data_IF_472245003372
#
_entry.id   IF_472245003372
#
_cell.length_a   1.000
_cell.length_b   1.000
_cell.length_c   1.000
_cell.angle_alpha   90.00
_cell.angle_beta   90.00
_cell.angle_gamma   90.00
#
_symmetry.space_group_name_H-M   'P 1'
#
loop_
_entity.id
_entity.type
_entity.pdbx_description
1 polymer ?
#
# COMPACT_ATOMS: atom_id res chain seq x y z
N UNK A 1 -8.33 -32.49 -29.06
CA UNK A 1 -9.34 -32.20 -28.40
C UNK A 1 -9.45 -31.07 -27.22
N UNK A 2 -10.14 -30.35 -26.75
CA UNK A 2 -9.87 -29.12 -25.73
C UNK A 2 -9.95 -30.05 -24.13
N UNK A 3 -9.23 -29.13 -23.14
CA UNK A 3 -8.88 -29.50 -21.79
C UNK A 3 -9.46 -27.87 -21.16
N UNK A 4 -10.02 -28.40 -20.02
CA UNK A 4 -9.56 -26.91 -19.68
C UNK A 4 -9.35 -27.08 -17.98
N UNK A 5 -8.26 -25.85 -17.59
CA UNK A 5 -8.65 -25.89 -16.00
C UNK A 5 -9.22 -24.49 -15.37
N UNK A 6 -9.91 -24.65 -14.04
CA UNK A 6 -11.12 -23.92 -13.66
C UNK A 6 -10.19 -23.42 -12.06
N UNK A 7 -9.41 -21.97 -12.41
CA UNK A 7 -8.71 -21.93 -11.07
C UNK A 7 -9.36 -20.69 -10.03
N UNK A 8 -9.53 -20.82 -8.69
CA UNK A 8 -9.31 -19.89 -7.93
C UNK A 8 -8.82 -20.37 -6.82
N UNK A 9 -8.48 -18.99 -5.55
CA UNK A 9 -7.44 -19.44 -4.96
C UNK A 9 -8.81 -19.30 -3.44
N UNK A 10 -8.97 -19.99 -2.84
CA UNK A 10 -9.90 -19.95 -1.38
C UNK A 10 -9.45 -19.20 -0.30
N UNK A 11 -9.74 -18.09 -0.03
CA UNK A 11 -9.85 -17.30 0.81
C UNK A 11 -10.95 -16.85 1.37
N UNK A 12 -11.71 -16.81 2.65
CA UNK A 12 -12.27 -16.30 3.23
C UNK A 12 -12.39 -14.83 3.41
N UNK A 13 -12.70 -14.05 1.89
CA UNK A 13 -12.83 -12.39 2.28
C UNK A 13 -14.10 -12.02 2.85
N UNK A 14 -13.90 -11.20 3.84
CA UNK A 14 -15.27 -10.78 4.29
C UNK A 14 -15.77 -9.76 2.99
N UNK A 15 -16.61 -9.93 1.86
CA UNK A 15 -16.67 -10.13 0.74
C UNK A 15 -17.85 -8.91 0.21
N UNK A 16 -18.64 -8.14 1.41
CA UNK A 16 -19.19 -7.14 1.76
C UNK A 16 -19.12 -6.01 0.90
N UNK A 17 -17.79 -5.41 0.86
CA UNK A 17 -17.94 -4.81 -0.36
C UNK A 17 -16.60 -4.53 -1.55
N UNK A 18 -16.29 -5.53 -1.71
CA UNK A 18 -15.65 -5.94 -2.80
C UNK A 18 -16.28 -7.23 -3.40
N UNK A 19 -17.67 -7.37 -4.26
CA UNK A 19 -18.52 -7.83 -4.93
C UNK A 19 -17.88 -9.02 -5.45
N UNK A 20 -16.74 -8.52 -6.60
CA UNK A 20 -15.68 -9.47 -7.72
C UNK A 20 -15.16 -9.92 -6.70
N UNK A 21 -14.22 -10.11 -5.69
CA UNK A 21 -13.58 -10.48 -5.15
C UNK A 21 -12.21 -9.95 -5.17
N UNK A 22 -10.94 -10.86 -4.57
CA UNK A 22 -9.53 -10.15 -5.08
C UNK A 22 -9.33 -10.51 -6.30
N UNK A 23 -8.14 -10.47 -6.91
CA UNK A 23 -7.54 -10.99 -7.53
C UNK A 23 -6.30 -10.82 -8.05
N UNK A 24 -5.46 -11.95 -8.15
CA UNK A 24 -4.02 -12.16 -7.80
C UNK A 24 -3.12 -12.85 -8.80
N UNK A 25 -2.23 -12.68 -8.91
CA UNK A 25 -1.35 -13.39 -10.03
C UNK A 25 -0.61 -15.21 -9.89
N UNK A 26 -0.91 -15.54 -11.00
CA UNK A 26 -0.60 -17.14 -10.73
C UNK A 26 -0.05 -17.51 -12.18
N UNK A 27 0.34 -18.84 -12.45
CA UNK A 27 0.76 -19.43 -13.37
C UNK A 27 0.51 -20.63 -13.76
N UNK A 28 0.63 -21.42 -14.41
CA UNK A 28 -0.24 -22.60 -14.86
C UNK A 28 0.92 -23.27 -15.83
N UNK A 29 1.84 -24.54 -15.49
CA UNK A 29 2.55 -24.67 -16.43
C UNK A 29 2.24 -27.01 -16.58
N UNK A 30 2.60 -27.24 -18.08
CA UNK A 30 3.22 -28.54 -18.35
C UNK A 30 3.83 -29.16 -17.28
N UNK A 31 3.54 -29.93 -16.68
CA UNK A 31 4.67 -30.53 -15.66
C UNK A 31 5.85 -31.17 -15.97
N UNK A 32 5.36 -32.15 -17.27
CA UNK A 32 6.29 -32.51 -18.18
C UNK A 32 7.21 -31.38 -18.69
N UNK A 33 7.22 -30.10 -18.93
CA UNK A 33 7.88 -29.66 -19.25
C UNK A 33 7.54 -28.99 -21.02
N UNK A 34 7.04 -29.80 -21.46
CA UNK A 34 6.59 -30.10 -22.90
C UNK A 34 4.81 -29.85 -22.66
N UNK A 35 4.81 -28.08 -23.74
CA UNK A 35 3.49 -27.60 -23.65
C UNK A 35 3.08 -26.23 -23.77
N UNK A 36 2.00 -25.45 -23.68
CA UNK A 36 2.26 -24.05 -23.41
C UNK A 36 1.70 -23.78 -22.11
N UNK A 37 2.53 -22.69 -21.82
CA UNK A 37 2.46 -22.11 -20.18
C UNK A 37 1.80 -21.09 -19.97
N UNK A 38 0.42 -20.91 -19.23
CA UNK A 38 0.17 -19.83 -18.74
C UNK A 38 0.93 -18.96 -17.79
N UNK A 39 1.44 -17.78 -18.03
CA UNK A 39 1.88 -17.00 -17.12
C UNK A 39 1.21 -16.17 -16.96
N UNK A 40 1.22 -15.14 -15.91
CA UNK A 40 1.03 -14.12 -15.66
C UNK A 40 -0.67 -13.66 -15.95
N UNK A 41 -1.36 -15.00 -15.37
CA UNK A 41 -2.88 -14.85 -15.07
C UNK A 41 -3.12 -14.46 -14.25
N UNK A 42 -4.39 -14.12 -14.58
CA UNK A 42 -5.28 -13.56 -12.76
C UNK A 42 -6.56 -14.53 -12.37
N UNK A 43 -6.11 -15.20 -11.32
CA UNK A 43 -6.47 -15.88 -10.68
C UNK A 43 -7.66 -15.22 -9.68
N UNK A 44 -9.35 -15.29 -8.96
CA UNK A 44 -10.33 -14.87 -8.86
C UNK A 44 -9.73 -15.60 -6.98
N UNK A 45 -10.03 -14.64 -5.96
CA UNK A 45 -9.75 -14.87 -4.55
C UNK A 45 -11.09 -14.70 -4.14
N UNK A 46 -11.42 -15.61 -3.23
CA UNK A 46 -12.94 -15.53 -2.55
C UNK A 46 -13.32 -16.67 -2.35
N UNK A 47 -14.21 -17.01 -1.53
CA UNK A 47 -15.17 -17.96 -1.26
C UNK A 47 -16.29 -18.26 -2.18
N UNK A 48 -17.03 -17.17 -2.45
CA UNK A 48 -18.18 -17.33 -3.98
C UNK A 48 -17.24 -16.92 -5.31
N UNK A 49 -15.85 -16.70 -5.56
CA UNK A 49 -15.42 -15.84 -6.70
C UNK A 49 -15.71 -16.99 -7.52
N UNK A 50 -15.85 -16.66 -8.84
CA UNK A 50 -16.19 -17.57 -9.42
C UNK A 50 -14.65 -18.00 -10.18
N UNK A 51 -14.51 -19.13 -10.74
CA UNK A 51 -13.11 -19.82 -11.07
C UNK A 51 -12.91 -19.40 -11.94
N UNK A 52 -11.77 -19.02 -12.97
CA UNK A 52 -11.12 -18.29 -14.05
C UNK A 52 -10.86 -19.94 -15.10
N UNK A 53 -11.10 -20.11 -15.96
CA UNK A 53 -11.21 -20.66 -17.10
C UNK A 53 -9.78 -21.02 -17.82
N UNK A 54 -9.24 -21.79 -18.30
CA UNK A 54 -7.93 -21.75 -18.80
C UNK A 54 -7.68 -22.96 -19.77
N UNK A 55 -8.09 -22.97 -20.91
CA UNK A 55 -7.73 -24.09 -22.24
C UNK A 55 -5.95 -24.67 -21.94
N UNK A 56 -5.43 -26.14 -22.05
CA UNK A 56 -4.76 -26.32 -21.42
C UNK A 56 -4.95 -27.63 -22.29
N UNK A 57 -3.50 -28.35 -22.41
CA UNK A 57 -3.60 -29.60 -22.79
C UNK A 57 -3.63 -30.68 -21.74
N UNK A 58 -4.24 -32.15 -22.40
CA UNK A 58 -4.67 -32.93 -21.26
C UNK A 58 -2.85 -33.26 -20.44
N UNK A 59 -2.96 -33.94 -19.55
CA UNK A 59 -2.00 -34.45 -18.63
C UNK A 59 -1.86 -33.59 -17.09
N UNK A 60 -0.50 -33.71 -16.54
CA UNK A 60 -0.20 -33.24 -15.16
C UNK A 60 0.01 -31.33 -15.34
N UNK A 61 -0.31 -31.08 -14.30
CA UNK A 61 0.24 -29.86 -14.78
C UNK A 61 0.29 -29.42 -12.99
N UNK A 62 1.27 -28.17 -12.89
CA UNK A 62 1.24 -27.44 -11.51
C UNK A 62 0.71 -26.04 -11.80
N UNK A 63 -0.13 -25.71 -10.98
CA UNK A 63 -0.98 -24.48 -10.88
C UNK A 63 -0.23 -23.83 -9.56
N UNK A 64 0.23 -22.34 -10.13
CA UNK A 64 0.67 -21.31 -8.52
C UNK A 64 -0.05 -20.40 -8.32
N UNK A 65 0.28 -19.61 -7.44
CA UNK A 65 -0.35 -18.34 -7.36
C UNK A 65 0.66 -18.22 -6.07
N UNK A 66 1.12 -16.89 -6.47
CA UNK A 66 1.86 -16.14 -5.86
C UNK A 66 0.88 -14.41 -5.24
N UNK A 67 0.70 -14.78 -4.09
CA UNK A 67 -0.23 -13.50 -3.16
C UNK A 67 0.36 -12.31 -3.20
N UNK A 68 -0.35 -10.80 -3.09
CA UNK A 68 0.31 -9.79 -2.45
C UNK A 68 1.38 -9.84 -1.29
N UNK A 69 1.18 -10.52 -0.17
CA UNK A 69 1.93 -10.58 0.96
C UNK A 69 2.95 -11.71 0.54
N UNK A 70 3.39 -12.17 -0.57
CA UNK A 70 4.72 -12.86 -1.39
C UNK A 70 4.28 -14.33 -0.91
N UNK A 71 3.46 -14.85 -0.28
CA UNK A 71 3.34 -16.38 0.00
C UNK A 71 3.17 -16.75 -1.45
N UNK A 72 3.38 -18.03 -2.03
CA UNK A 72 3.27 -18.64 -2.99
C UNK A 72 2.76 -19.99 -2.64
N UNK A 73 1.14 -19.68 -2.89
CA UNK A 73 0.25 -21.31 -3.16
C UNK A 73 0.67 -21.79 -4.59
N UNK A 74 0.87 -23.34 -4.14
CA UNK A 74 1.20 -24.36 -5.50
C UNK A 74 0.29 -25.68 -5.40
N UNK A 75 -0.15 -26.49 -6.53
CA UNK A 75 -0.58 -27.58 -6.31
C UNK A 75 -0.71 -28.11 -7.83
N UNK A 76 -0.72 -29.27 -8.18
CA UNK A 76 -0.58 -29.94 -8.59
C UNK A 76 -1.41 -30.27 -9.62
N UNK A 77 -1.99 -30.70 -10.56
CA UNK A 77 -3.86 -31.03 -11.12
C UNK A 77 -3.66 -32.26 -12.58
N UNK A 78 -4.09 -33.32 -12.44
CA UNK A 78 -4.35 -33.77 -13.59
C UNK A 78 -5.31 -33.59 -14.25
N UNK A 79 -5.06 -33.18 -15.93
CA UNK A 79 -6.17 -32.39 -16.43
C UNK A 79 -6.90 -33.73 -17.35
N UNK A 80 -7.81 -33.90 -17.44
CA UNK A 80 -8.54 -34.78 -18.57
C UNK A 80 -9.14 -33.98 -19.86
N UNK A 81 -8.54 -34.93 -20.93
CA UNK A 81 -9.28 -34.94 -22.00
C UNK A 81 -10.62 -34.83 -22.01
N UNK A 82 -11.25 -33.34 -23.13
CA UNK A 82 -12.62 -33.22 -22.77
C UNK A 82 -13.61 -32.90 -21.57
N UNK A 83 -12.92 -32.60 -20.63
CA UNK A 83 -12.68 -32.53 -18.72
C UNK A 83 -12.71 -31.46 -18.69
N UNK A 84 -13.24 -30.27 -17.79
CA UNK A 84 -13.28 -29.07 -17.13
C UNK A 84 -12.92 -29.78 -15.68
N UNK A 85 -11.04 -29.48 -15.41
CA UNK A 85 -10.82 -30.05 -13.86
C UNK A 85 -10.50 -29.12 -12.80
N UNK A 86 -11.72 -28.62 -11.63
CA UNK A 86 -11.09 -27.78 -11.12
C UNK A 86 -9.76 -27.88 -9.90
N UNK A 87 -9.23 -26.52 -10.29
CA UNK A 87 -8.17 -26.50 -8.73
C UNK A 87 -8.44 -25.16 -8.26
N UNK A 88 -8.63 -25.00 -6.41
CA UNK A 88 -8.25 -24.51 -5.55
C UNK A 88 -7.51 -24.72 -5.29
N UNK A 89 -6.45 -23.48 -5.05
CA UNK A 89 -5.42 -23.32 -4.11
C UNK A 89 -5.82 -22.42 -2.70
N UNK A 90 -5.52 -23.19 -1.35
CA UNK A 90 -6.02 -22.96 -0.68
C UNK A 90 -4.85 -21.91 0.41
N UNK A 91 -5.09 -21.33 0.67
CA UNK A 91 -4.37 -20.20 1.97
C UNK A 91 -4.48 -20.86 3.46
N UNK A 92 -3.65 -20.91 4.20
CA UNK A 92 -4.11 -20.50 5.63
C UNK A 92 -5.31 -19.67 6.40
N UNK A 93 -5.85 -19.86 7.44
CA UNK A 93 -6.80 -18.87 7.72
C UNK A 93 -6.59 -17.68 8.46
N UNK A 94 -6.96 -15.99 8.28
CA UNK A 94 -7.41 -15.17 8.75
C UNK A 94 -7.15 -15.43 10.52
N UNK A 95 -6.60 -14.74 10.84
CA UNK A 95 -7.06 -14.99 12.34
C UNK A 95 -8.47 -14.67 13.08
N UNK A 96 -8.82 -13.55 11.72
CA UNK A 96 -10.09 -12.95 12.38
C UNK A 96 -10.78 -12.90 10.31
N UNK A 97 -12.22 -13.05 10.47
CA UNK A 97 -12.55 -12.80 9.37
C UNK A 97 -12.45 -11.39 8.80
N UNK A 98 -13.04 -10.55 9.39
CA UNK A 98 -13.16 -8.74 9.15
C UNK A 98 -11.52 -8.50 8.77
N UNK A 99 -10.59 -9.30 9.13
CA UNK A 99 -9.04 -9.31 8.97
C UNK A 99 -8.63 -9.98 7.76
N UNK A 100 -9.32 -10.37 6.85
CA UNK A 100 -8.84 -11.19 5.75
C UNK A 100 -8.21 -10.49 4.59
N UNK A 101 -8.52 -9.66 3.96
CA UNK A 101 -8.14 -8.50 3.55
C UNK A 101 -6.25 -7.94 4.16
N UNK A 102 -6.48 -7.72 4.89
CA UNK A 102 -5.16 -7.31 5.89
C UNK A 102 -4.00 -8.66 5.68
N UNK A 103 -4.47 -9.70 6.01
CA UNK A 103 -3.89 -11.15 5.65
C UNK A 103 -3.72 -11.63 4.49
N UNK A 104 -4.49 -11.16 3.23
CA UNK A 104 -3.93 -11.42 1.66
C UNK A 104 -2.90 -10.13 1.51
N UNK A 105 -2.67 -9.08 1.45
CA UNK A 105 -1.27 -7.93 2.29
C UNK A 105 -0.48 -8.69 2.92
N UNK A 106 -0.32 -9.62 3.74
CA UNK A 106 0.36 -9.82 4.21
C UNK A 106 0.83 -8.65 5.60
N UNK A 107 -0.27 -8.51 6.19
CA UNK A 107 0.10 -7.22 7.14
C UNK A 107 -0.28 -8.06 8.77
N UNK A 108 -0.70 -9.08 8.88
CA UNK A 108 -1.62 -9.65 9.77
C UNK A 108 -0.99 -11.59 9.45
N UNK A 109 -0.50 -11.90 10.51
CA UNK A 109 -0.07 -13.67 10.56
C UNK A 109 -1.55 -14.32 9.76
N UNK A 110 -1.28 -15.72 9.70
CA UNK A 110 -2.19 -16.75 9.46
C UNK A 110 -2.62 -17.19 10.97
N UNK A 111 -3.72 -17.39 11.55
CA UNK A 111 -5.05 -18.04 12.26
C UNK A 111 -3.54 -18.91 13.49
N UNK A 112 -3.04 -20.01 12.72
CA UNK A 112 -1.86 -20.59 13.66
C UNK A 112 -0.79 -20.12 13.98
N UNK A 113 -0.01 -19.13 13.73
CA UNK A 113 1.16 -18.13 13.96
C UNK A 113 0.69 -17.07 14.69
N UNK A 114 -0.61 -16.50 14.55
CA UNK A 114 -1.36 -15.65 15.43
C UNK A 114 -1.52 -16.21 17.08
N UNK A 115 -2.34 -17.04 16.92
CA UNK A 115 -2.79 -17.62 18.29
C UNK A 115 -1.59 -18.86 18.99
N UNK A 116 0.04 -18.55 18.27
CA UNK A 116 0.97 -19.56 18.70
C UNK A 116 1.55 -18.69 20.08
N UNK A 117 1.04 -18.78 21.61
CA UNK A 117 2.36 -17.80 21.82
C UNK A 117 3.67 -18.14 22.17
N UNK A 118 3.89 -19.55 21.76
CA UNK A 118 5.54 -19.75 21.42
C UNK A 118 6.32 -19.31 20.67
N UNK A 119 5.48 -19.04 18.98
CA UNK A 119 5.29 -18.61 17.98
C UNK A 119 6.07 -17.02 17.64
N UNK A 120 5.50 -16.09 18.34
CA UNK A 120 5.74 -14.62 18.23
C UNK A 120 5.74 -14.19 19.84
N UNK A 121 7.31 -13.63 20.19
CA UNK A 121 7.73 -12.85 21.31
C UNK A 121 6.71 -11.73 21.15
N UNK A 122 5.95 -11.58 22.67
CA UNK A 122 5.17 -10.31 22.69
C UNK A 122 6.49 -9.22 23.45
N UNK A 123 6.62 -8.39 22.61
CA UNK A 123 7.87 -7.18 23.05
C UNK A 123 8.48 -7.82 24.13
N UNK A 124 9.26 -8.76 24.72
CA UNK A 124 9.99 -8.24 26.31
C UNK A 124 11.12 -6.88 26.03
N UNK A 125 10.49 -6.35 25.65
CA UNK A 125 11.22 -4.87 25.79
C UNK A 125 11.25 -4.57 27.51
N UNK A 126 11.81 -4.70 28.12
CA UNK A 126 11.99 -3.80 29.64
C UNK A 126 11.23 -2.52 29.97
N UNK A 127 10.76 -1.94 28.68
CA UNK A 127 10.42 -1.03 28.56
C UNK A 127 8.95 -0.97 28.50
N UNK A 128 8.35 -2.06 28.20
CA UNK A 128 6.45 -2.57 28.36
C UNK A 128 6.01 -2.39 30.12
N UNK A 129 6.77 -1.62 31.15
CA UNK A 129 5.87 -0.58 31.84
C UNK A 129 4.62 0.22 30.70
N UNK A 130 3.63 -0.79 30.67
CA UNK A 130 2.43 0.51 30.45
C UNK A 130 2.41 1.18 31.59
N UNK A 131 3.18 2.31 31.05
CA UNK A 131 3.30 3.52 31.25
C UNK A 131 1.93 4.30 31.97
N UNK A 132 1.96 4.49 33.31
CA UNK A 132 0.68 5.43 34.06
C UNK A 132 0.32 6.36 33.05
N UNK A 133 -0.86 6.61 32.70
CA UNK A 133 -1.30 7.09 31.25
C UNK A 133 -1.04 8.61 32.20
N UNK A 134 -0.28 9.46 31.48
CA UNK A 134 -0.62 11.23 32.38
C UNK A 134 -1.98 11.79 31.50
N UNK A 135 -2.82 12.19 32.23
CA UNK A 135 -4.56 12.25 31.70
C UNK A 135 -4.71 13.65 30.38
N UNK A 136 -3.68 13.52 29.58
CA UNK A 136 -3.25 14.63 28.80
C UNK A 136 -2.86 14.53 27.21
N UNK A 137 -3.03 13.08 26.99
CA UNK A 137 -3.04 11.97 26.18
C UNK A 137 -4.54 12.93 25.15
N UNK A 138 -4.29 12.79 23.84
CA UNK A 138 -5.57 13.07 22.94
C UNK A 138 -6.44 12.05 22.85
N UNK A 139 -5.85 10.76 22.46
CA UNK A 139 -5.97 9.64 22.09
C UNK A 139 -6.26 8.51 23.89
N UNK A 140 -7.17 8.17 23.03
CA UNK A 140 -7.87 6.65 24.58
C UNK A 140 -6.96 5.66 23.95
N UNK A 141 -6.39 5.03 24.82
CA UNK A 141 -6.31 3.18 24.32
C UNK A 141 -7.11 2.68 23.31
N UNK A 142 -6.56 2.27 22.50
CA UNK A 142 -7.37 1.40 21.35
C UNK A 142 -8.47 2.39 20.41
N UNK A 143 -7.84 3.97 20.73
CA UNK A 143 -8.43 4.84 19.42
C UNK A 143 -7.14 5.11 19.05
N UNK A 144 -7.47 6.01 17.60
CA UNK A 144 -6.27 7.19 16.83
C UNK A 144 -6.66 8.19 16.53
N UNK A 145 -6.06 9.04 16.15
CA UNK A 145 -6.56 10.71 16.17
C UNK A 145 -6.37 10.76 14.67
N UNK A 146 -7.80 11.20 13.80
CA UNK A 146 -7.96 11.21 12.24
C UNK A 146 -7.70 12.67 12.15
N UNK A 147 -6.93 13.16 10.90
CA UNK A 147 -6.61 14.18 11.03
C UNK A 147 -6.96 14.74 9.57
N UNK A 148 -8.68 14.92 9.09
CA UNK A 148 -9.08 15.23 7.48
C UNK A 148 -8.71 16.34 7.14
N UNK A 149 -8.54 17.56 8.17
CA UNK A 149 -8.03 18.61 7.09
C UNK A 149 -6.67 19.03 7.72
N UNK A 150 -5.64 18.68 7.09
CA UNK A 150 -3.67 19.01 7.72
C UNK A 150 -3.58 20.03 7.06
N UNK A 151 -2.87 21.30 7.84
CA UNK A 151 -2.10 21.99 7.67
C UNK A 151 -1.12 21.75 6.22
N UNK A 152 -1.37 22.99 5.24
CA UNK A 152 -0.30 22.28 4.47
C UNK A 152 1.17 22.30 4.20
N UNK A 153 1.48 22.65 5.16
CA UNK A 153 2.91 22.55 5.78
C UNK A 153 3.17 21.48 6.45
N UNK A 154 2.16 20.49 6.38
CA UNK A 154 2.81 19.32 7.19
C UNK A 154 3.24 18.04 6.95
N UNK A 155 3.10 18.32 5.87
CA UNK A 155 3.49 16.63 4.99
C UNK A 155 4.78 17.54 4.18
N UNK A 156 5.51 18.62 4.61
CA UNK A 156 7.04 19.17 4.12
C UNK A 156 7.92 18.01 4.90
N UNK A 157 8.83 17.89 4.45
CA UNK A 157 10.38 17.24 4.69
C UNK A 157 10.42 18.05 6.23
N UNK A 158 10.65 19.37 5.59
CA UNK A 158 10.66 19.87 6.94
C UNK A 158 10.82 19.33 8.46
N UNK A 159 9.11 19.56 8.22
CA UNK A 159 8.11 19.53 8.94
C UNK A 159 7.87 18.45 9.72
N UNK A 160 7.75 17.15 8.55
CA UNK A 160 7.93 15.85 9.12
C UNK A 160 9.36 15.10 10.02
N UNK A 161 10.15 15.65 9.59
CA UNK A 161 11.66 15.75 9.97
C UNK A 161 11.59 16.15 11.39
N UNK A 162 11.30 18.02 11.58
CA UNK A 162 11.01 18.38 13.09
C UNK A 162 10.07 16.84 14.20
N UNK A 163 8.68 16.88 13.55
CA UNK A 163 8.07 15.85 14.16
C UNK A 163 9.05 14.72 14.62
N UNK A 164 9.75 14.02 13.66
CA UNK A 164 10.25 12.46 13.71
C UNK A 164 11.57 12.74 14.98
N UNK A 165 12.65 13.62 14.93
CA UNK A 165 13.48 14.22 15.88
C UNK A 165 13.05 15.37 16.81
N UNK A 166 12.34 15.91 17.17
CA UNK A 166 12.03 16.86 18.50
C UNK A 166 10.95 16.38 18.80
N UNK A 167 10.65 15.89 20.23
CA UNK A 167 9.46 15.54 20.53
C UNK A 167 8.90 16.37 20.68
N UNK A 168 7.62 16.66 20.25
CA UNK A 168 6.41 17.88 20.50
C UNK A 168 6.06 18.55 21.69
N UNK A 169 5.75 19.67 21.70
CA UNK A 169 5.56 20.55 23.17
C UNK A 169 4.10 20.04 23.11
N UNK A 170 3.22 20.04 22.24
CA UNK A 170 2.11 19.46 22.35
C UNK A 170 1.87 18.12 21.19
N UNK A 171 0.32 17.41 21.52
CA UNK A 171 0.07 15.81 21.07
C UNK A 171 0.42 16.57 19.43
N UNK A 172 0.68 15.61 18.54
CA UNK A 172 1.33 15.48 17.34
C UNK A 172 0.51 15.65 16.67
N UNK A 173 -0.70 15.35 16.75
CA UNK A 173 -2.25 15.44 16.06
C UNK A 173 -2.48 17.31 15.97
N UNK A 174 -1.94 17.66 16.55
CA UNK A 174 -2.34 19.19 16.90
C UNK A 174 -1.68 20.09 15.63
N UNK A 175 0.18 19.77 15.51
CA UNK A 175 1.30 20.19 14.64
C UNK A 175 0.59 19.77 13.33
N UNK A 176 0.16 18.57 13.13
CA UNK A 176 -0.38 18.18 11.62
C UNK A 176 -2.03 18.98 11.43
N UNK A 177 -3.05 18.75 12.27
CA UNK A 177 -4.22 19.36 11.86
C UNK A 177 -4.11 21.24 11.61
N UNK A 178 -5.25 21.43 10.59
CA UNK A 178 -5.91 22.53 10.47
C UNK A 178 -6.77 22.84 11.16
N UNK A 179 -8.07 21.78 10.94
CA UNK A 179 -8.94 21.92 11.74
C UNK A 179 -8.85 21.02 12.97
N UNK A 180 -10.13 20.82 13.45
CA UNK A 180 -9.73 20.15 15.08
C UNK A 180 -10.04 18.50 14.67
N UNK A 181 -8.94 17.78 15.55
CA UNK A 181 -8.80 16.37 14.82
C UNK A 181 -9.66 15.60 15.44
N UNK A 182 -10.19 14.50 15.17
CA UNK A 182 -11.14 13.46 15.47
C UNK A 182 -10.20 12.36 15.94
N UNK A 183 -10.71 11.93 17.51
CA UNK A 183 -10.19 10.59 18.30
C UNK A 183 -11.39 9.55 17.17
N UNK A 184 -10.98 8.47 16.95
CA UNK A 184 -12.09 7.51 16.02
C UNK A 184 -11.34 6.34 17.33
N UNK A 185 -12.62 5.75 17.95
CA UNK A 185 -12.74 4.13 18.19
C UNK A 185 -11.85 3.29 16.93
N UNK A 186 -11.23 1.91 17.49
CA UNK A 186 -10.84 0.90 16.72
C UNK A 186 -11.89 0.45 16.49
N UNK A 187 -12.93 -0.35 15.73
CA UNK A 187 -13.82 -1.16 15.25
C UNK A 187 -13.79 -2.48 15.96
N UNK A 188 -15.03 -3.23 16.46
CA UNK A 188 -15.06 -4.27 16.96
C UNK A 188 -15.04 -5.46 16.37
N UNK A 189 -14.00 -5.53 15.47
CA UNK A 189 -13.94 -6.84 14.47
C UNK A 189 -12.26 -7.75 14.56
N UNK A 190 -12.03 -7.19 16.14
CA UNK A 190 -10.60 -7.89 16.08
C UNK A 190 -10.48 -8.02 18.10
N UNK A 191 -9.14 -8.21 17.88
CA UNK A 191 -8.71 -8.09 19.71
C UNK A 191 -8.26 -7.47 19.58
N UNK A 192 -7.64 -6.76 20.91
CA UNK A 192 -6.85 -5.29 21.54
C UNK A 192 -5.26 -5.19 20.89
N UNK A 193 -5.38 -6.16 20.27
CA UNK A 193 -3.65 -6.52 19.73
C UNK A 193 -3.83 -5.98 18.23
N UNK A 194 -5.06 -6.64 17.57
CA UNK A 194 -4.85 -6.04 16.19
C UNK A 194 -5.90 -5.37 15.84
N UNK A 195 -6.11 -3.90 16.10
CA UNK A 195 -6.91 -2.81 15.91
C UNK A 195 -7.11 -2.16 14.42
N UNK A 196 -8.74 -2.52 14.07
CA UNK A 196 -8.92 -2.10 12.53
C UNK A 196 -9.90 -0.52 12.85
N UNK A 197 -9.54 0.21 11.71
CA UNK A 197 -10.05 1.60 11.50
C UNK A 197 -9.90 1.19 9.85
N UNK A 198 -11.27 1.54 9.39
CA UNK A 198 -12.11 1.91 8.21
C UNK A 198 -12.20 3.18 7.61
N UNK A 199 -11.83 4.13 6.91
CA UNK A 199 -12.04 5.09 5.77
C UNK A 199 -12.88 4.91 4.75
N UNK A 200 -13.92 5.52 4.70
CA UNK A 200 -14.81 5.98 3.50
C UNK A 200 -14.03 7.16 2.88
N UNK A 201 -15.06 7.75 1.92
CA UNK A 201 -15.11 9.13 0.58
C UNK A 201 -14.57 10.28 1.41
N UNK A 202 -15.75 10.18 2.56
CA UNK A 202 -15.87 11.09 3.58
C UNK A 202 -15.26 11.49 4.84
N UNK A 203 -14.22 10.50 5.25
CA UNK A 203 -13.14 10.06 6.24
C UNK A 203 -13.56 8.99 6.91
N UNK A 204 -13.69 8.95 8.07
CA UNK A 204 -13.73 7.89 8.70
C UNK A 204 -15.53 7.14 8.94
N UNK A 205 -15.33 5.98 8.86
CA UNK A 205 -16.33 4.82 9.07
C UNK A 205 -16.50 3.31 9.86
N UNK A 206 -18.17 3.10 10.39
CA UNK A 206 -18.26 1.99 11.19
C UNK A 206 -17.52 0.45 10.71
N UNK A 207 -18.62 -0.09 11.12
CA UNK A 207 -18.31 -1.51 10.67
C UNK A 207 -19.16 -1.89 9.58
N UNK A 208 -20.42 -1.32 9.56
CA UNK A 208 -20.97 -1.04 8.40
C UNK A 208 -20.71 -0.19 6.97
N UNK A 209 -19.43 0.77 7.34
CA UNK A 209 -19.03 1.42 6.41
C UNK A 209 -19.78 2.38 6.28
N UNK A 210 -20.83 2.87 7.24
CA UNK A 210 -21.57 4.31 7.31
C UNK A 210 -20.90 5.36 7.71
N UNK A 211 -20.58 6.51 7.54
CA UNK A 211 -19.97 7.65 8.06
C UNK A 211 -20.01 7.95 9.48
N UNK A 212 -18.82 8.11 10.53
CA UNK A 212 -19.14 8.33 11.98
C UNK A 212 -18.56 10.03 12.01
N UNK A 213 -18.40 10.56 10.86
CA UNK A 213 -17.82 11.96 10.73
C UNK A 213 -18.47 12.94 9.62
N UNK A 214 -18.67 14.16 9.95
CA UNK A 214 -18.78 14.68 8.61
C UNK A 214 -18.13 16.00 9.12
N UNK A 215 -16.81 16.01 8.57
CA UNK A 215 -15.67 17.20 9.12
C UNK A 215 -15.10 17.60 7.34
N UNK A 216 -14.19 18.69 7.45
CA UNK A 216 -13.59 19.14 6.69
C UNK A 216 -12.48 18.09 5.79
N UNK A 217 -12.60 17.92 4.89
CA UNK A 217 -11.51 16.54 4.24
C UNK A 217 -10.69 18.00 3.24
N UNK A 218 -9.74 17.28 3.41
CA UNK A 218 -8.20 18.42 2.45
C UNK A 218 -7.97 17.25 1.91
N UNK A 219 -6.89 17.70 0.40
CA UNK A 219 -6.18 16.79 -0.57
C UNK A 219 -5.54 15.80 -0.03
N UNK A 220 -4.66 15.71 1.60
CA UNK A 220 -4.21 15.02 2.17
C UNK A 220 -5.01 14.86 3.20
N UNK A 221 -5.30 13.44 3.97
CA UNK A 221 -5.22 12.72 5.48
C UNK A 221 -4.48 12.00 5.69
N UNK A 222 -4.41 12.12 7.45
CA UNK A 222 -3.70 11.45 8.15
C UNK A 222 -4.43 10.97 9.00
N UNK A 223 -3.75 9.70 9.76
CA UNK A 223 -4.00 9.04 10.67
C UNK A 223 -2.81 9.18 12.14
N UNK A 224 -3.11 9.38 12.87
CA UNK A 224 -2.52 9.61 14.23
C UNK A 224 -2.49 8.08 15.30
N UNK A 225 -1.07 7.52 15.41
CA UNK A 225 -1.40 6.41 16.37
C UNK A 225 -0.58 6.32 17.23
N UNK A 226 -0.79 5.80 18.43
CA UNK A 226 -0.03 5.99 19.77
C UNK A 226 0.35 4.47 19.71
N UNK A 227 1.43 3.67 19.96
CA UNK A 227 1.72 2.20 20.02
C UNK A 227 3.21 2.04 20.62
N UNK A 228 2.86 1.37 21.61
CA UNK A 228 4.45 0.74 22.82
C UNK A 228 5.00 2.36 23.15
N UNK A 229 4.72 3.25 23.25
CA UNK A 229 5.33 4.49 23.90
C UNK A 229 6.30 4.96 22.72
N UNK A 230 5.60 4.93 21.06
CA UNK A 230 5.91 5.42 19.80
C UNK A 230 4.69 6.41 19.49
N UNK A 231 4.85 7.33 18.36
CA UNK A 231 3.86 7.83 17.65
C UNK A 231 4.24 7.60 16.15
N UNK A 232 3.14 7.52 15.44
CA UNK A 232 3.17 7.18 14.00
C UNK A 232 2.31 8.23 13.56
N UNK A 233 2.51 8.82 12.50
CA UNK A 233 2.12 9.58 11.21
C UNK A 233 1.40 8.75 9.85
N UNK A 234 0.73 8.07 9.91
CA UNK A 234 -0.10 7.26 8.45
C UNK A 234 0.07 8.24 7.49
N UNK A 235 -0.07 8.35 6.33
CA UNK A 235 -0.52 9.29 5.10
C UNK A 235 -1.53 8.18 5.16
N UNK A 236 -3.06 8.24 4.67
CA UNK A 236 -4.40 8.10 4.57
C UNK A 236 -4.44 8.09 2.99
N UNK A 237 -4.73 6.99 2.09
CA UNK A 237 -5.00 7.32 0.87
C UNK A 237 -6.32 7.23 0.29
N UNK A 238 -6.82 8.60 1.03
CA UNK A 238 -8.31 9.02 1.55
C UNK A 238 -8.34 10.39 0.54
N UNK A 239 -9.41 10.64 -0.06
CA UNK A 239 -10.29 9.77 -0.43
C UNK A 239 -9.82 8.33 -1.81
N UNK A 240 -10.18 7.23 -2.13
CA UNK A 240 -9.80 6.89 -3.30
C UNK A 240 -11.29 6.17 -3.74
N UNK A 241 -12.05 7.25 -4.41
CA UNK A 241 -13.22 7.08 -5.09
C UNK A 241 -14.04 6.12 -4.55
N UNK A 242 -14.92 5.45 -3.78
CA UNK A 242 -15.98 4.48 -3.56
C UNK A 242 -15.22 3.19 -2.51
N UNK A 243 -14.05 3.19 -3.03
CA UNK A 243 -13.25 1.82 -1.72
C UNK A 243 -13.39 2.27 -0.72
N UNK A 244 -13.34 1.55 0.48
CA UNK A 244 -12.76 1.58 1.62
C UNK A 244 -11.28 1.45 2.16
N UNK A 245 -10.69 2.01 2.82
CA UNK A 245 -9.35 2.23 3.18
C UNK A 245 -9.44 1.14 4.68
N UNK A 246 -8.41 0.54 4.86
CA UNK A 246 -8.09 0.14 5.83
C UNK A 246 -6.64 0.22 6.52
N UNK A 247 -6.86 0.69 7.89
CA UNK A 247 -5.71 1.06 8.66
C UNK A 247 -5.70 0.03 9.23
N UNK A 248 -4.66 -1.23 9.96
CA UNK A 248 -4.65 -2.15 10.91
C UNK A 248 -3.23 -1.15 11.71
N UNK A 249 -3.74 -1.52 13.34
CA UNK A 249 -2.76 -1.10 14.32
C UNK A 249 -2.33 -2.05 14.54
N UNK A 250 -1.00 -3.30 14.61
CA UNK A 250 -0.88 -4.31 15.15
C UNK A 250 0.01 -4.53 16.48
N UNK A 251 0.02 -4.63 17.40
CA UNK A 251 0.51 -4.99 18.58
C UNK A 251 1.50 -6.19 19.23
N UNK A 252 1.29 -6.62 18.17
CA UNK A 252 2.27 -8.11 17.83
C UNK A 252 3.22 -8.12 16.48
N UNK A 253 3.92 -7.35 16.65
CA UNK A 253 5.18 -7.21 15.81
C UNK A 253 5.53 -8.66 15.54
N UNK A 254 5.02 -8.94 14.60
CA UNK A 254 5.89 -9.94 13.59
C UNK A 254 6.95 -9.93 13.11
N UNK A 255 7.92 -10.71 13.29
CA UNK A 255 9.62 -10.32 12.65
C UNK A 255 9.31 -9.75 11.44
N UNK A 256 8.12 -10.07 10.21
CA UNK A 256 7.78 -9.66 9.07
C UNK A 256 6.64 -8.87 9.07
N UNK A 257 6.21 -7.89 9.93
CA UNK A 257 5.06 -7.31 10.02
C UNK A 257 5.32 -5.97 10.01
N UNK A 258 4.49 -4.88 9.77
CA UNK A 258 4.48 -3.25 9.76
C UNK A 258 3.83 -3.06 11.42
N UNK A 259 4.04 -2.33 12.54
CA UNK A 259 3.06 -1.85 13.75
C UNK A 259 1.93 -1.44 13.52
N UNK A 260 2.11 -0.68 11.91
CA UNK A 260 0.86 0.03 11.45
C UNK A 260 0.85 -0.35 10.18
N UNK A 261 -0.26 -0.64 9.27
CA UNK A 261 -0.50 -0.96 8.02
C UNK A 261 -1.41 -0.52 6.90
N UNK A 262 -1.25 -0.04 6.14
CA UNK A 262 -2.63 0.64 5.12
C UNK A 262 -3.00 0.14 4.26
N UNK A 263 -3.90 -0.18 3.81
CA UNK A 263 -5.13 -1.27 2.71
C UNK A 263 -5.75 -0.27 2.04
N UNK A 264 -6.21 -0.56 0.44
CA UNK A 264 -7.13 -0.21 -0.21
C UNK A 264 -7.75 -1.33 -0.22
N UNK A 265 -9.18 -1.39 -0.18
CA UNK A 265 -10.38 -2.73 -0.69
C UNK A 265 -11.05 -2.43 -1.65
N UNK A 266 -9.77 -2.65 -2.77
CA UNK A 266 -10.15 -2.31 -4.16
C UNK A 266 -9.58 -3.66 -4.91
N UNK A 267 -10.36 -4.64 -5.86
CA UNK A 267 -10.13 -5.38 -6.27
C UNK A 267 -8.95 -5.63 -7.24
N UNK A 268 -8.59 -4.69 -7.72
CA UNK A 268 -7.07 -5.01 -8.78
C UNK A 268 -6.11 -4.11 -8.02
N UNK A 269 -6.72 -2.89 -7.54
CA UNK A 269 -5.58 -2.16 -7.63
C UNK A 269 -5.06 -1.91 -5.93
N UNK A 270 -5.53 -2.76 -4.81
CA UNK A 270 -5.10 -3.21 -3.70
C UNK A 270 -4.27 -4.18 -3.74
N UNK A 271 -4.56 -4.89 -3.90
CA UNK A 271 -3.48 -5.90 -4.47
C UNK A 271 -2.56 -5.57 -5.25
N UNK A 272 -2.61 -5.25 -6.30
CA UNK A 272 -0.99 -4.38 -6.96
C UNK A 272 -0.34 -3.31 -5.91
N UNK A 273 -0.71 -2.92 -5.00
CA UNK A 273 -0.03 -2.40 -4.45
C UNK A 273 1.05 -3.10 -3.69
N UNK A 274 0.38 -4.09 -3.26
CA UNK A 274 1.03 -5.15 -2.38
C UNK A 274 2.10 -5.86 -3.18
N UNK A 275 1.94 -6.34 -4.41
CA UNK A 275 2.73 -6.58 -5.63
C UNK A 275 4.48 -5.28 -5.50
N UNK A 276 3.54 -4.10 -5.85
CA UNK A 276 4.64 -2.92 -5.66
C UNK A 276 6.00 -2.82 -4.85
N UNK A 277 5.05 -2.86 -3.52
CA UNK A 277 5.99 -2.38 -2.37
C UNK A 277 6.72 -3.90 -2.31
N UNK A 278 6.92 -4.84 -2.95
CA UNK A 278 7.47 -6.14 -3.24
C UNK A 278 8.88 -5.94 -4.36
N UNK A 279 8.09 -4.77 -5.07
CA UNK A 279 9.25 -4.89 -6.27
C UNK A 279 8.37 -5.93 -7.82
N UNK A 280 7.64 -6.10 -7.68
CA UNK A 280 6.94 -7.39 -8.38
C UNK A 280 5.89 -6.71 -9.13
N UNK A 281 6.65 -5.66 -10.33
CA UNK A 281 5.87 -4.86 -10.85
C UNK A 281 5.24 -5.44 -12.13
N UNK A 282 5.93 -6.71 -12.96
CA UNK A 282 5.16 -7.21 -13.57
C UNK A 282 3.97 -8.05 -13.03
N UNK A 283 3.84 -8.45 -12.01
CA UNK A 283 2.42 -8.61 -11.42
C UNK A 283 1.59 -7.85 -10.76
N UNK A 284 1.97 -6.57 -10.79
CA UNK A 284 1.38 -5.31 -10.27
C UNK A 284 0.71 -5.43 -11.87
N UNK A 285 1.20 -4.95 -12.95
CA UNK A 285 1.26 -4.90 -14.22
C UNK A 285 -0.34 -5.83 -14.71
N UNK A 286 0.33 -6.79 -14.68
CA UNK A 286 -1.27 -8.49 -14.42
C UNK A 286 -2.61 -7.89 -13.97
N UNK A 287 -2.36 -6.95 -13.01
CA UNK A 287 -3.57 -6.88 -12.63
C UNK A 287 -4.09 -5.59 -12.84
N UNK A 288 -3.70 -4.74 -13.43
CA UNK A 288 -4.02 -3.38 -14.27
C UNK A 288 -3.52 -3.12 -15.33
N UNK A 289 -4.01 -4.18 -16.24
CA UNK A 289 -3.50 -4.29 -17.66
C UNK A 289 -4.31 -3.12 -18.46
N UNK A 290 -5.11 -2.45 -17.43
CA UNK A 290 -5.79 -1.33 -18.08
C UNK A 290 -5.38 -0.26 -17.33
N UNK A 291 -4.04 -0.05 -16.99
CA UNK A 291 -3.31 0.86 -16.28
C UNK A 291 -3.41 2.02 -16.70
N UNK A 292 -3.42 2.16 -17.97
CA UNK A 292 -3.93 3.18 -18.74
C UNK A 292 -5.48 3.55 -18.90
N UNK A 293 -6.37 2.98 -18.49
CA UNK A 293 -7.45 3.15 -18.16
C UNK A 293 -7.52 3.87 -16.68
N UNK A 294 -6.85 3.20 -15.59
CA UNK A 294 -6.77 3.90 -14.54
C UNK A 294 -6.24 5.31 -14.95
N UNK A 295 -5.46 5.71 -15.24
CA UNK A 295 -4.66 6.75 -15.77
C UNK A 295 -5.76 7.88 -16.43
N UNK A 296 -5.89 7.14 -17.41
CA UNK A 296 -6.96 8.15 -18.26
C UNK A 296 -8.17 8.54 -17.50
N UNK A 297 -8.96 7.29 -16.86
CA UNK A 297 -9.93 7.43 -16.68
C UNK A 297 -10.38 8.07 -15.01
N UNK A 298 -9.23 8.36 -14.85
CA UNK A 298 -9.47 8.81 -12.96
C UNK A 298 -8.77 10.26 -12.52
N UNK A 299 -9.07 11.04 -12.99
CA UNK A 299 -8.54 12.59 -12.87
C UNK A 299 -9.69 12.94 -11.33
N UNK A 300 -10.75 11.69 -11.11
CA UNK A 300 -12.03 11.85 -9.93
C UNK A 300 -10.90 11.11 -8.70
N UNK A 301 -10.10 10.57 -9.18
CA UNK A 301 -9.14 9.65 -8.60
C UNK A 301 -7.57 9.84 -8.40
N UNK A 302 -6.72 10.87 -7.86
CA UNK A 302 -5.55 10.84 -8.47
C UNK A 302 -4.72 10.49 -7.53
N UNK A 303 -4.93 9.17 -6.51
CA UNK A 303 -4.35 8.52 -6.01
C UNK A 303 -4.38 6.99 -6.29
N UNK A 304 -5.28 7.08 -6.88
CA UNK A 304 -5.30 5.76 -8.33
C UNK A 304 -4.67 5.91 -9.35
N UNK A 305 -4.65 7.14 -9.99
CA UNK A 305 -4.27 7.48 -11.22
C UNK A 305 -2.42 7.35 -10.90
N UNK A 306 -2.07 7.87 -9.65
CA UNK A 306 -0.38 7.89 -9.56
C UNK A 306 -0.14 6.39 -9.39
N UNK A 307 -0.83 5.34 -8.49
CA UNK A 307 -0.64 4.05 -8.34
C UNK A 307 -0.28 3.42 -9.39
N UNK A 308 -1.68 3.67 -10.31
CA UNK A 308 -1.25 2.79 -11.70
C UNK A 308 0.22 3.67 -12.45
N UNK A 309 0.06 4.62 -12.36
CA UNK A 309 1.59 5.26 -13.02
C UNK A 309 2.91 4.93 -12.46
N UNK A 310 2.80 4.53 -11.07
CA UNK A 310 4.34 3.82 -10.54
C UNK A 310 4.42 2.18 -11.22
N UNK A 311 3.13 1.78 -11.18
CA UNK A 311 3.17 0.69 -11.94
C UNK A 311 3.79 0.30 -13.07
N UNK A 312 3.04 1.56 -14.29
CA UNK A 312 4.26 1.80 -15.67
C UNK A 312 5.28 2.04 -16.05
N UNK A 313 5.37 3.28 -14.97
CA UNK A 313 7.01 3.05 -14.88
C UNK A 313 7.71 2.39 -14.29
N UNK A 314 7.42 1.79 -13.27
CA UNK A 314 8.25 0.46 -12.84
C UNK A 314 8.27 -0.55 -13.61
N UNK A 315 7.43 -1.38 -14.22
CA UNK A 315 7.35 -2.49 -15.38
C UNK A 315 7.44 -1.79 -16.55
N UNK A 316 8.42 -0.72 -17.28
CA UNK A 316 8.50 0.20 -18.54
C UNK A 316 9.94 -0.59 -17.94
N UNK A 317 10.89 -0.83 -18.83
CA UNK A 317 12.57 -0.65 -18.56
C UNK A 317 12.66 -0.15 -20.56
N UNK A 318 12.22 0.03 -21.15
CA UNK A 318 12.27 0.47 -22.29
C UNK A 318 12.49 2.40 -22.42
N UNK A 319 13.39 2.97 -22.81
CA UNK A 319 13.63 4.20 -23.70
C UNK A 319 12.70 4.65 -24.48
N UNK A 320 11.53 4.20 -25.43
CA UNK A 320 11.25 4.43 -26.10
C UNK A 320 9.45 4.91 -25.39
N UNK A 321 9.24 6.48 -26.49
CA UNK A 321 7.88 6.76 -26.41
C UNK A 321 6.91 6.10 -26.10
N UNK A 322 5.90 6.14 -24.65
CA UNK A 322 4.32 5.23 -24.83
C UNK A 322 3.82 6.37 -25.30
N UNK A 323 2.26 6.05 -25.13
CA UNK A 323 1.24 6.79 -25.29
C UNK A 323 0.62 7.19 -23.89
N UNK A 324 1.10 7.06 -22.98
CA UNK A 324 0.85 7.42 -21.74
C UNK A 324 1.99 8.00 -20.81
N UNK A 325 3.19 8.09 -22.04
CA UNK A 325 4.13 9.59 -21.79
C UNK A 325 3.53 11.03 -21.18
N UNK A 326 2.80 11.10 -21.84
CA UNK A 326 2.14 12.98 -21.94
C UNK A 326 1.07 12.95 -20.53
N UNK A 327 0.42 11.75 -20.41
CA UNK A 327 -0.12 11.78 -18.79
C UNK A 327 0.52 12.08 -17.74
N UNK A 328 2.02 11.63 -17.48
CA UNK A 328 2.92 12.37 -16.58
C UNK A 328 2.87 13.54 -16.08
N UNK A 329 2.78 14.10 -17.36
CA UNK A 329 2.86 15.97 -17.05
C UNK A 329 1.23 15.79 -16.96
N UNK A 330 0.46 15.70 -17.13
CA UNK A 330 -0.88 16.08 -16.67
C UNK A 330 -0.93 15.40 -14.99
N UNK A 331 -0.22 14.98 -14.63
CA UNK A 331 -0.50 14.16 -13.23
C UNK A 331 0.15 15.44 -12.56
N UNK A 332 1.44 15.72 -13.15
CA UNK A 332 2.30 16.71 -12.47
C UNK A 332 1.73 18.14 -12.14
N UNK A 333 0.84 18.72 -13.05
CA UNK A 333 0.57 19.51 -13.14
C UNK A 333 -0.69 20.16 -12.41
N UNK A 334 -2.10 18.83 -13.22
CA UNK A 334 -3.00 18.81 -12.26
C UNK A 334 -3.35 18.22 -10.76
N UNK A 335 -2.12 18.22 -10.23
CA UNK A 335 -2.31 17.84 -8.60
C UNK A 335 -1.04 18.50 -7.85
N UNK A 336 -1.07 19.49 -8.19
CA UNK A 336 0.35 20.19 -7.36
C UNK A 336 0.41 20.30 -5.75
N UNK A 337 -0.66 19.96 -5.07
CA UNK A 337 -0.16 19.47 -3.47
C UNK A 337 0.60 18.20 -3.97
N UNK A 338 0.33 17.34 -4.36
CA UNK A 338 1.36 15.91 -4.70
C UNK A 338 2.71 15.36 -5.13
N UNK A 339 3.86 15.47 -4.61
CA UNK A 339 4.88 15.29 -5.04
C UNK A 339 5.03 14.36 -6.18
N UNK A 340 4.37 12.65 -5.94
CA UNK A 340 4.37 11.73 -6.61
C UNK A 340 4.40 12.07 -8.12
N UNK A 341 3.70 13.13 -8.76
CA UNK A 341 2.96 13.38 -10.39
C UNK A 341 4.60 13.66 -10.52
N UNK A 342 5.08 14.85 -10.00
CA UNK A 342 6.62 15.70 -10.41
C UNK A 342 7.49 14.11 -10.39
N UNK A 343 7.51 13.45 -9.65
CA UNK A 343 8.39 12.74 -9.13
C UNK A 343 8.14 11.56 -10.38
N UNK A 344 6.85 10.95 -10.81
CA UNK A 344 6.88 9.78 -12.15
C UNK A 344 7.52 10.41 -12.84
N UNK A 345 7.15 11.85 -13.44
CA UNK A 345 8.02 12.53 -14.61
C UNK A 345 8.98 12.93 -14.81
N UNK A 346 9.59 13.11 -13.89
CA UNK A 346 11.21 13.32 -13.87
C UNK A 346 11.92 12.11 -13.68
N UNK A 347 11.42 11.18 -13.29
CA UNK A 347 12.02 9.78 -13.40
C UNK A 347 11.93 8.91 -14.45
N UNK A 348 10.60 9.66 -15.24
CA UNK A 348 10.71 9.23 -16.66
C UNK A 348 11.61 9.89 -17.62
N UNK A 349 11.60 11.03 -17.49
CA UNK A 349 12.45 12.38 -18.17
C UNK A 349 13.72 11.51 -18.25
N UNK A 350 14.55 11.42 -16.86
CA UNK A 350 15.81 11.34 -16.59
C UNK A 350 16.09 9.91 -17.33
N UNK A 351 14.95 8.45 -17.94
CA UNK A 351 15.60 7.34 -18.18
C UNK A 351 15.62 7.79 -19.40
N UNK A 352 15.16 8.67 -20.08
CA UNK A 352 15.00 8.95 -21.39
C UNK A 352 15.89 10.30 -22.39
N UNK A 353 16.56 10.86 -21.24
CA UNK A 353 17.73 12.16 -21.51
C UNK A 353 18.44 11.66 -22.19
N UNK A 354 18.61 12.37 -23.43
CA UNK A 354 19.92 12.25 -24.69
C UNK A 354 20.65 13.54 -24.56
N UNK A 355 20.13 14.59 -23.53
CA UNK A 355 20.49 15.83 -23.39
C UNK A 355 20.49 16.39 -22.46
N UNK A 356 21.81 17.47 -22.21
CA UNK A 356 21.54 18.10 -20.88
C UNK A 356 20.14 19.00 -20.32
N UNK A 357 19.51 19.44 -21.69
CA UNK A 357 18.42 19.97 -21.39
C UNK A 357 17.51 19.08 -21.11
N UNK A 358 17.30 18.05 -20.85
CA UNK A 358 16.05 17.25 -20.75
C UNK A 358 16.62 16.54 -19.39
N UNK A 359 18.17 16.20 -18.93
CA UNK A 359 18.74 16.23 -17.19
C UNK A 359 18.38 17.32 -16.86
N UNK A 360 18.58 18.13 -17.18
CA UNK A 360 18.13 19.79 -16.42
C UNK A 360 16.39 19.78 -16.00
N UNK A 361 15.61 19.18 -17.05
CA UNK A 361 14.55 19.36 -17.17
C UNK A 361 14.03 18.31 -16.30
N UNK A 362 14.67 17.41 -16.04
CA UNK A 362 14.04 15.92 -14.95
C UNK A 362 15.05 16.36 -13.59
N UNK A 363 15.86 16.97 -13.78
CA UNK A 363 16.34 17.51 -12.10
C UNK A 363 15.46 18.71 -11.80
N UNK A 364 14.85 19.77 -12.37
CA UNK A 364 14.24 20.90 -12.35
C UNK A 364 12.87 19.82 -10.88
N UNK A 365 12.19 19.36 -12.33
CA UNK A 365 10.96 18.08 -11.62
C UNK A 365 11.12 17.78 -10.05
N UNK A 366 12.76 16.81 -10.05
CA UNK A 366 12.93 16.44 -8.48
C UNK A 366 13.03 17.60 -7.51
N UNK A 367 13.46 18.63 -7.95
CA UNK A 367 13.40 19.28 -6.94
C UNK A 367 12.03 20.34 -6.64
N UNK A 368 11.08 20.34 -8.00
CA UNK A 368 9.91 20.40 -7.72
C UNK A 368 8.95 19.17 -6.75
N UNK A 369 9.39 18.25 -6.96
CA UNK A 369 8.81 16.99 -6.32
C UNK A 369 9.18 17.05 -4.81
N UNK A 370 9.75 17.31 -4.56
CA UNK A 370 10.71 17.66 -3.12
C UNK A 370 10.39 18.63 -2.11
N UNK A 371 10.10 20.00 -3.24
CA UNK A 371 9.24 21.44 -2.94
C UNK A 371 7.35 21.05 -2.56
N UNK A 372 6.82 20.26 -2.78
CA UNK A 372 5.95 20.12 -2.68
C UNK A 372 5.63 18.46 -1.67
N UNK A 373 6.24 18.27 -0.97
CA UNK A 373 6.61 17.33 0.23
C UNK A 373 6.95 16.17 0.42
N UNK A 374 6.57 15.23 1.11
CA UNK A 374 7.11 14.18 1.09
C UNK A 374 6.04 13.49 0.10
N UNK A 375 6.64 12.64 -0.35
CA UNK A 375 5.84 11.54 -1.86
C UNK A 375 4.04 10.77 -0.74
N UNK A 376 3.29 10.38 -0.77
CA UNK A 376 2.21 9.76 -0.58
C UNK A 376 2.51 8.31 -0.67
N UNK A 377 3.41 7.80 -1.66
CA UNK A 377 3.26 6.76 -1.64
C UNK A 377 5.05 6.50 -1.36
N UNK A 378 5.52 5.24 -0.11
CA UNK A 378 6.66 5.02 0.11
C UNK A 378 7.46 4.93 -0.82
N UNK A 379 7.10 4.12 -2.22
CA UNK A 379 8.02 4.02 -3.45
C UNK A 379 8.64 5.52 -3.67
N UNK A 380 7.58 6.31 -3.58
CA UNK A 380 7.87 7.52 -4.08
C UNK A 380 8.89 8.26 -2.93
N UNK A 381 9.23 7.76 -2.01
CA UNK A 381 10.47 8.44 -1.14
C UNK A 381 11.62 7.71 -1.91
N UNK A 382 11.65 6.55 -1.79
CA UNK A 382 12.72 5.34 -2.18
C UNK A 382 12.94 6.36 -3.90
N UNK A 383 12.07 6.48 -5.10
CA UNK A 383 12.51 6.71 -6.12
C UNK A 383 13.20 8.36 -6.06
N UNK A 384 12.64 9.43 -5.23
CA UNK A 384 13.14 10.74 -4.66
C UNK A 384 14.36 10.57 -4.53
N UNK A 385 14.70 10.05 -3.33
CA UNK A 385 16.39 9.70 -3.13
C UNK A 385 17.38 9.20 -4.50
N UNK A 386 16.59 8.13 -5.27
CA UNK A 386 17.65 7.48 -5.95
C UNK A 386 17.51 8.66 -7.08
N UNK A 387 16.28 9.51 -7.81
CA UNK A 387 16.45 10.73 -8.46
C UNK A 387 17.23 11.68 -7.98
N UNK A 388 17.45 12.65 -7.11
CA UNK A 388 18.31 13.35 -6.48
C UNK A 388 19.75 12.55 -6.54
N UNK A 389 20.08 11.52 -6.58
CA UNK A 389 21.71 11.01 -6.24
C UNK A 389 21.91 10.91 -7.68
N UNK A 390 21.21 10.90 -8.72
CA UNK A 390 21.54 11.38 -10.07
C UNK A 390 22.44 12.48 -10.40
N UNK A 391 22.55 13.66 -9.18
CA UNK A 391 23.03 14.84 -9.35
C UNK A 391 23.89 14.87 -8.16
N UNK A 392 24.57 14.49 -7.82
CA UNK A 392 25.81 14.96 -6.59
C UNK A 392 26.46 15.96 -6.64
N UNK A 393 26.78 16.60 -7.71
CA UNK A 393 27.62 17.67 -7.75
C UNK A 393 26.48 19.22 -7.61
N UNK A 394 25.06 18.59 -7.76
CA UNK A 394 24.47 19.79 -7.24
C UNK A 394 24.06 20.02 -6.00
N UNK A 395 24.51 21.32 -5.31
CA UNK A 395 24.38 21.76 -3.87
C UNK A 395 23.15 21.23 -3.75
N UNK A 396 21.88 21.84 -4.32
CA UNK A 396 20.10 21.59 -4.11
C UNK A 396 19.99 20.28 -4.04
N UNK A 397 20.38 19.76 -4.81
CA UNK A 397 20.17 18.03 -4.36
C UNK A 397 20.32 17.73 -3.75
N UNK A 398 21.54 17.40 -3.00
CA UNK A 398 22.36 17.02 -2.18
C UNK A 398 21.89 17.78 -0.98
N UNK A 399 21.34 18.57 -0.80
CA UNK A 399 20.81 19.06 0.47
C UNK A 399 19.50 18.37 0.71
N UNK A 400 18.40 18.28 -0.10
CA UNK A 400 17.34 17.99 -0.25
C UNK A 400 17.64 16.14 -0.59
N UNK A 401 18.23 15.87 -0.83
CA UNK A 401 18.99 14.64 -0.46
C UNK A 401 19.08 13.91 0.86
N UNK A 402 19.67 14.63 1.24
CA UNK A 402 20.14 14.27 3.30
C UNK A 402 18.45 14.35 3.55
N UNK A 403 17.68 15.53 3.44
CA UNK A 403 16.27 15.08 4.45
C UNK A 403 15.83 14.33 3.83
N UNK A 404 15.61 13.59 2.66
CA UNK A 404 14.82 12.81 2.67
C UNK A 404 15.20 11.53 2.68
N UNK A 405 16.63 11.12 2.89
CA UNK A 405 17.44 9.91 3.28
C UNK A 405 17.31 9.97 4.94
N UNK A 406 17.41 10.83 5.98
CA UNK A 406 17.09 11.42 6.92
C UNK A 406 15.74 10.58 7.03
N UNK A 407 14.73 11.49 6.52
CA UNK A 407 13.23 10.67 6.72
C UNK A 407 12.85 9.50 6.56
N UNK A 408 13.89 9.14 5.67
CA UNK A 408 13.75 7.28 4.79
C UNK A 408 13.84 6.79 6.18
N UNK A 409 14.81 7.06 7.24
CA UNK A 409 15.48 6.30 8.43
C UNK A 409 14.23 6.04 9.36
N UNK A 410 12.69 7.29 9.06
CA UNK A 410 12.05 6.81 9.94
C UNK A 410 10.87 6.37 9.45
N UNK A 411 10.70 5.81 8.41
CA UNK A 411 9.58 5.14 7.13
C UNK A 411 9.55 3.72 6.77
N UNK A 412 8.14 3.13 7.19
CA UNK A 412 8.32 1.43 7.29
C UNK A 412 8.41 1.43 5.53
N UNK A 413 9.23 1.22 5.06
CA UNK A 413 9.36 1.04 3.43
C UNK A 413 8.55 -0.36 2.77
N UNK A 414 8.25 -1.26 4.14
CA UNK A 414 7.50 -2.16 3.14
C UNK A 414 5.42 -1.80 3.70
N UNK A 415 5.42 -0.87 3.75
CA UNK A 415 4.06 -0.17 3.66
C UNK A 415 3.95 0.70 2.16
N UNK A 416 2.65 0.33 1.49
CA UNK A 416 2.81 1.14 0.41
C UNK A 416 2.73 2.63 0.45
N UNK A 417 2.12 3.18 1.55
CA UNK A 417 1.93 4.55 1.73
C UNK A 417 2.99 4.88 3.10
N UNK A 418 3.17 6.26 2.82
CA UNK A 418 4.45 6.82 3.87
C UNK A 418 3.46 6.69 5.01
N UNK A 419 4.40 5.83 5.98
CA UNK A 419 4.31 5.80 7.90
C UNK A 419 5.73 6.59 8.22
N UNK A 420 5.20 7.53 8.86
CA UNK A 420 6.66 7.93 9.73
C UNK A 420 6.40 7.90 11.41
N UNK A 421 7.49 6.95 11.92
CA UNK A 421 7.74 6.67 13.15
C UNK A 421 8.41 7.90 13.68
N UNK A 422 7.60 8.33 15.10
CA UNK A 422 8.28 9.71 15.52
C UNK A 422 8.79 9.48 16.30
N UNK A 423 9.55 10.38 17.33
CA UNK A 423 10.24 9.75 18.68
C UNK A 423 8.88 9.88 19.77
N UNK A 424 9.47 8.23 20.48
CA UNK A 424 8.31 8.59 21.93
C UNK A 424 8.57 9.91 22.80
N UNK A 425 7.32 10.53 23.53
CA UNK A 425 8.03 11.24 24.81
C UNK A 425 8.52 9.98 25.55
N UNK A 426 10.23 10.51 26.30
CA UNK A 426 10.50 10.24 26.84
C UNK A 426 9.49 10.39 28.36
N UNK A 427 8.91 9.29 29.49
CA UNK A 427 8.13 8.98 30.11
C UNK A 427 8.83 10.57 31.59
#
# INVERSE_FOLDING_TARGET
MSAALRVRVALSLDETDVSDGAKVVGNIYPAGGTGVAHRNVLFPCGASATPARFEVEPGPHIVTATLPSGVVLSKDAEVREGADTNVTLRTARSPYESHSWQYLMGNIESYGAYHDGEAIPVPRSQGSSSGVWEWNSVVEPGHAAWVGDPKPSSWQFASMLKLAEEPPERPVVFEIAHSAPHSIPSLDLGDAAARLYRFGPNGPVDEHGEPTHDGPTGPRQFLVVSLAGSDYVVTLPAPWGTAQIEALVNERQSPTGSAVSVTVRDSRVGPALGYMVRGAFDSAATLVKDAESMLYGKMTNPLAAVAGAYVLVGSELSERPHRWDPWLSRLRHEFDWMSDGSLLWAMRHLRRAHSEAEREAARDALLEAFDRGVPVFTLGLSRLIHGLSEFPDDPECAARLDQARRLSWRVDTREPFVIVTLRGRTP
#
